data_IF_974813882137
#
_entry.id   IF_974813882137
#
_cell.length_a   1.000
_cell.length_b   1.000
_cell.length_c   1.000
_cell.angle_alpha   90.00
_cell.angle_beta   90.00
_cell.angle_gamma   90.00
#
_symmetry.space_group_name_H-M   'P 1'
#
loop_
_entity.id
_entity.type
_entity.pdbx_description
1 polymer ?
#
# COMPACT_ATOMS: atom_id res chain seq x y z
N UNK A 1 -18.16 12.72 41.76
CA UNK A 1 -17.65 12.89 40.50
C UNK A 1 -16.38 12.75 40.43
N UNK A 2 -16.28 10.79 40.09
CA UNK A 2 -14.62 10.32 39.52
C UNK A 2 -14.96 9.40 39.04
N UNK A 3 -15.79 8.78 38.11
CA UNK A 3 -16.26 7.61 37.43
C UNK A 3 -16.24 7.53 36.10
N UNK A 4 -16.26 8.93 35.27
CA UNK A 4 -16.49 9.35 34.25
C UNK A 4 -15.56 10.02 32.99
N UNK A 5 -13.94 10.30 34.03
CA UNK A 5 -13.08 10.82 32.75
C UNK A 5 -12.18 9.98 32.60
N UNK A 6 -12.02 8.88 33.44
CA UNK A 6 -10.88 7.47 33.07
C UNK A 6 -11.36 6.87 31.77
N UNK A 7 -12.11 6.68 31.39
CA UNK A 7 -12.30 5.80 29.89
C UNK A 7 -12.18 6.66 28.88
N UNK A 8 -12.57 7.90 28.55
CA UNK A 8 -12.55 8.73 27.50
C UNK A 8 -10.95 9.01 27.37
N UNK A 9 -10.60 9.59 28.22
CA UNK A 9 -8.64 10.04 28.41
C UNK A 9 -8.59 8.82 27.91
N UNK A 10 -7.91 7.98 28.25
CA UNK A 10 -6.92 6.50 28.04
C UNK A 10 -7.67 6.06 26.37
N UNK A 11 -8.99 6.11 26.02
CA UNK A 11 -9.22 5.96 24.17
C UNK A 11 -8.55 6.93 23.86
N UNK A 12 -8.76 8.46 24.14
CA UNK A 12 -7.78 9.76 23.61
C UNK A 12 -6.32 9.28 23.43
N UNK A 13 -5.60 8.74 24.51
CA UNK A 13 -4.63 8.56 24.16
C UNK A 13 -3.87 7.00 23.26
N UNK A 14 -4.99 6.48 23.27
CA UNK A 14 -4.76 5.02 22.69
C UNK A 14 -4.71 5.85 21.24
N UNK A 15 -5.99 6.38 20.43
CA UNK A 15 -5.99 6.86 19.40
C UNK A 15 -5.00 7.57 19.05
N UNK A 16 -4.21 8.56 19.94
CA UNK A 16 -2.70 9.36 19.59
C UNK A 16 -2.12 8.57 19.30
N UNK A 17 -1.97 7.23 19.69
CA UNK A 17 -0.36 6.36 19.30
C UNK A 17 -0.48 5.69 18.34
N UNK A 18 -1.28 4.99 18.41
CA UNK A 18 -1.75 4.23 17.30
C UNK A 18 -1.62 5.17 15.84
N UNK A 19 -2.19 5.86 15.97
CA UNK A 19 -1.63 7.29 14.17
C UNK A 19 -0.38 7.40 14.43
N UNK A 20 0.84 7.55 15.75
CA UNK A 20 1.59 7.92 15.49
C UNK A 20 2.27 6.95 15.20
N UNK A 21 2.27 5.37 15.60
CA UNK A 21 2.90 4.61 15.67
C UNK A 21 2.48 4.06 13.70
N UNK A 22 1.50 4.53 13.21
CA UNK A 22 0.91 3.84 12.08
C UNK A 22 1.70 4.94 11.09
N UNK A 23 2.11 5.82 11.21
CA UNK A 23 2.26 7.10 10.47
C UNK A 23 4.02 6.73 10.34
N UNK A 24 4.47 6.46 11.92
CA UNK A 24 6.11 6.45 11.41
C UNK A 24 6.47 4.60 10.75
N UNK A 25 6.15 4.07 10.95
CA UNK A 25 5.38 2.71 10.15
C UNK A 25 5.21 2.71 9.05
N UNK A 26 4.60 3.53 8.48
CA UNK A 26 4.22 4.29 7.01
C UNK A 26 4.77 5.09 6.25
N UNK A 27 5.90 6.08 6.79
CA UNK A 27 7.06 6.72 6.56
C UNK A 27 8.07 5.61 6.25
N UNK A 28 8.66 4.40 6.92
CA UNK A 28 9.11 3.29 6.96
C UNK A 28 9.37 2.54 5.83
N UNK A 29 8.05 2.44 5.57
CA UNK A 29 7.97 1.23 4.41
C UNK A 29 7.87 1.68 3.12
N UNK A 30 6.96 3.13 3.26
CA UNK A 30 7.09 3.60 1.79
C UNK A 30 8.39 4.37 1.43
N UNK A 31 8.99 4.32 2.29
CA UNK A 31 10.44 5.04 1.90
C UNK A 31 11.34 3.95 1.40
N UNK A 32 11.32 3.14 2.16
CA UNK A 32 12.16 1.93 1.42
C UNK A 32 11.63 1.54 0.44
N UNK A 33 10.06 1.52 -0.04
CA UNK A 33 9.34 1.06 -1.16
C UNK A 33 9.65 1.92 -2.37
N UNK A 34 10.00 3.32 -2.62
CA UNK A 34 10.08 4.29 -3.38
C UNK A 34 12.19 4.11 -3.12
N UNK A 35 12.76 4.02 -2.28
CA UNK A 35 14.11 3.51 -2.27
C UNK A 35 14.86 2.35 -3.63
N UNK A 36 13.52 1.33 -3.20
CA UNK A 36 13.95 0.55 -3.84
C UNK A 36 13.57 0.55 -5.53
N UNK A 37 12.75 0.78 -5.40
CA UNK A 37 12.43 0.98 -6.86
C UNK A 37 12.75 2.50 -7.64
N UNK A 38 13.33 3.39 -7.31
CA UNK A 38 13.37 4.69 -7.69
C UNK A 38 14.85 4.64 -7.73
N UNK A 39 15.67 4.00 -6.81
CA UNK A 39 17.14 4.63 -6.58
C UNK A 39 17.84 3.24 -6.50
N UNK A 40 17.37 2.22 -5.99
CA UNK A 40 18.64 0.76 -5.80
C UNK A 40 18.58 -0.12 -6.91
N UNK A 41 17.53 -0.17 -7.85
CA UNK A 41 17.64 -0.15 -9.33
C UNK A 41 18.77 -0.34 -10.16
N UNK A 42 19.21 1.43 -10.09
CA UNK A 42 20.01 1.72 -11.32
C UNK A 42 21.29 1.64 -10.25
N UNK A 43 21.43 2.17 -8.75
CA UNK A 43 22.30 1.92 -7.81
C UNK A 43 23.00 0.32 -7.97
N UNK A 44 22.36 -0.31 -8.01
CA UNK A 44 22.77 -2.20 -7.70
C UNK A 44 23.57 -2.16 -9.27
N UNK A 45 22.90 -2.32 -10.17
CA UNK A 45 23.71 -2.26 -11.80
C UNK A 45 24.50 -1.19 -11.80
N UNK A 46 24.89 0.41 -11.62
CA UNK A 46 26.35 0.44 -11.46
C UNK A 46 27.39 -0.06 -10.37
N UNK A 47 26.90 -0.34 -8.90
CA UNK A 47 27.89 -1.19 -8.23
C UNK A 47 28.38 -2.70 -8.79
N UNK A 48 27.65 -3.16 -10.05
CA UNK A 48 27.99 -4.44 -10.64
C UNK A 48 28.96 -4.43 -11.48
N UNK A 49 28.52 -2.57 -12.27
CA UNK A 49 28.98 -2.29 -13.37
C UNK A 49 30.65 -2.53 -12.59
N UNK A 50 31.13 -1.14 -11.54
CA UNK A 50 32.32 -1.04 -11.42
C UNK A 50 32.92 -2.24 -10.24
N UNK A 51 32.25 -3.54 -10.71
CA UNK A 51 32.93 -4.58 -9.93
C UNK A 51 32.68 -4.77 -8.33
N UNK A 52 31.90 -3.57 -7.88
CA UNK A 52 32.07 -3.65 -6.14
C UNK A 52 30.54 -4.50 -5.72
N UNK A 53 29.73 -4.59 -6.60
CA UNK A 53 28.02 -5.63 -6.08
C UNK A 53 28.28 -6.53 -5.74
N UNK A 54 29.60 -7.48 -5.98
CA UNK A 54 29.72 -9.13 -4.66
C UNK A 54 29.66 -8.09 -3.13
N UNK A 55 30.28 -6.74 -2.60
CA UNK A 55 29.97 -6.85 -1.25
C UNK A 55 29.05 -5.56 -1.12
N UNK A 56 28.69 -4.32 -1.78
CA UNK A 56 27.41 -3.82 -1.91
C UNK A 56 26.03 -4.29 -1.61
N UNK A 57 25.78 -5.03 -2.16
CA UNK A 57 24.33 -5.66 -2.48
C UNK A 57 24.34 -6.53 -1.20
N UNK A 58 25.13 -7.52 -0.55
CA UNK A 58 24.75 -8.46 0.00
C UNK A 58 25.17 -7.53 1.70
N UNK A 59 25.37 -6.17 1.72
CA UNK A 59 25.10 -5.66 3.41
C UNK A 59 24.25 -5.04 3.10
N UNK A 60 23.53 -4.24 1.83
CA UNK A 60 22.52 -3.00 2.01
C UNK A 60 21.44 -3.89 2.28
N UNK A 61 20.94 -5.07 1.01
CA UNK A 61 19.95 -5.52 0.73
C UNK A 61 18.98 -6.20 2.09
N UNK A 62 19.87 -6.83 2.45
CA UNK A 62 19.23 -7.79 4.08
C UNK A 62 18.95 -6.76 4.94
N UNK A 63 19.40 -5.48 5.11
CA UNK A 63 18.86 -4.61 6.11
C UNK A 63 18.02 -4.06 5.47
N UNK A 64 17.96 -3.66 4.65
CA UNK A 64 16.64 -2.50 3.83
C UNK A 64 15.39 -3.31 3.68
N UNK A 65 15.53 -4.72 3.39
CA UNK A 65 15.04 -5.67 3.35
C UNK A 65 14.01 -6.02 4.85
N UNK A 66 14.77 -6.20 5.69
CA UNK A 66 14.32 -6.14 7.29
C UNK A 66 13.45 -5.38 7.43
N UNK A 67 13.71 -3.70 7.47
CA UNK A 67 12.94 -2.72 7.26
C UNK A 67 11.61 -2.22 6.74
N UNK A 68 11.93 -2.90 5.47
CA UNK A 68 10.97 -2.86 4.61
C UNK A 68 9.58 -3.64 5.23
N UNK A 69 9.67 -5.27 5.55
CA UNK A 69 9.00 -6.18 5.44
C UNK A 69 8.08 -5.77 7.13
N UNK A 70 8.91 -5.07 7.75
CA UNK A 70 8.49 -5.39 9.25
C UNK A 70 7.60 -4.03 9.21
N UNK A 71 8.40 -2.60 8.14
CA UNK A 71 7.63 -1.83 8.20
C UNK A 71 6.04 -1.76 7.94
N UNK A 72 6.21 -2.62 6.79
CA UNK A 72 4.95 -3.08 5.98
C UNK A 72 3.72 -4.00 7.36
N UNK A 73 4.32 -4.88 8.40
CA UNK A 73 3.19 -4.94 8.85
C UNK A 73 3.22 -4.37 9.51
N UNK A 74 3.77 -4.02 10.81
CA UNK A 74 3.70 -2.57 11.32
C UNK A 74 2.29 -1.69 10.66
N UNK A 75 2.82 -1.13 10.32
CA UNK A 75 1.47 -0.19 9.24
C UNK A 75 0.25 -0.60 8.97
N UNK A 76 0.39 -2.57 8.25
CA UNK A 76 -0.47 -2.96 8.50
C UNK A 76 -1.67 -3.15 9.82
N UNK A 77 -1.10 -3.91 10.60
CA UNK A 77 -1.15 -4.04 11.87
C UNK A 77 -2.19 -3.19 12.37
N UNK A 78 -1.27 -1.72 12.70
CA UNK A 78 -1.63 -0.39 13.31
C UNK A 78 -2.77 -0.55 12.59
N UNK A 79 -2.61 0.44 11.11
CA UNK A 79 -3.82 0.62 10.09
C UNK A 79 -5.16 -0.81 10.38
N UNK A 80 -5.21 -1.73 10.72
CA UNK A 80 -6.58 -2.69 10.94
C UNK A 80 -6.91 -1.91 12.50
N UNK A 81 -5.89 -1.82 13.66
CA UNK A 81 -6.76 -1.64 14.55
C UNK A 81 -7.10 0.07 14.82
N UNK A 82 -6.72 0.80 13.69
CA UNK A 82 -7.32 1.85 13.16
C UNK A 82 -9.06 2.29 12.94
N UNK A 83 -8.79 1.17 11.70
CA UNK A 83 -9.67 1.29 11.21
C UNK A 83 -10.98 0.76 12.05
N UNK A 84 -10.55 -0.64 12.62
CA UNK A 84 -11.58 -1.60 13.55
C UNK A 84 -11.79 -0.68 15.32
N UNK A 85 -10.99 0.23 15.64
CA UNK A 85 -10.94 0.73 17.17
C UNK A 85 -11.65 2.17 17.01
N UNK A 86 -10.69 2.67 16.10
CA UNK A 86 -10.97 4.13 16.02
C UNK A 86 -11.72 4.99 14.94
N UNK A 87 -11.77 4.24 13.85
CA UNK A 87 -12.82 4.49 12.98
C UNK A 87 -14.11 3.94 12.69
N UNK A 88 -14.31 2.68 12.84
CA UNK A 88 -15.34 1.75 13.28
C UNK A 88 -16.19 1.76 14.41
N UNK A 89 -15.60 1.64 15.40
CA UNK A 89 -16.16 1.38 17.14
C UNK A 89 -16.02 3.06 17.31
N UNK A 90 -15.74 3.92 17.10
CA UNK A 90 -15.78 5.22 17.25
C UNK A 90 -16.67 6.04 16.68
N UNK A 91 -17.35 5.52 15.42
CA UNK A 91 -18.50 5.85 14.97
C UNK A 91 -18.18 6.95 13.09
N UNK A 92 -16.82 6.88 13.04
CA UNK A 92 -16.77 7.48 12.67
C UNK A 92 -16.59 7.06 10.79
N UNK A 93 -16.97 5.92 10.87
CA UNK A 93 -17.62 5.15 9.18
C UNK A 93 -18.65 4.82 8.31
N UNK A 94 -19.55 5.59 9.79
CA UNK A 94 -21.37 5.40 9.06
C UNK A 94 -21.68 6.83 8.58
N UNK A 95 -22.69 6.65 8.42
CA UNK A 95 -23.63 7.91 8.22
C UNK A 95 -24.32 8.28 9.12
N UNK A 96 -24.92 7.66 9.75
CA UNK A 96 -25.30 7.41 11.54
C UNK A 96 -24.87 6.56 12.12
N UNK A 97 -24.09 6.98 13.00
CA UNK A 97 -23.32 6.23 14.15
C UNK A 97 -24.07 5.62 15.10
N UNK A 98 -25.59 5.53 15.09
CA UNK A 98 -26.20 5.15 15.85
C UNK A 98 -26.76 3.41 15.26
N UNK A 99 -26.28 3.55 13.50
CA UNK A 99 -27.01 2.33 13.21
C UNK A 99 -26.42 1.25 13.51
N UNK A 100 -25.15 1.13 13.99
CA UNK A 100 -24.53 0.15 14.32
C UNK A 100 -23.63 -0.26 13.22
N UNK A 101 -23.27 -2.03 13.58
CA UNK A 101 -22.42 -2.71 12.21
C UNK A 101 -23.58 -3.86 11.89
N UNK A 102 -24.27 -2.44 11.00
CA UNK A 102 -24.86 -3.03 9.94
C UNK A 102 -24.49 -4.09 8.37
N UNK A 103 -25.10 -4.85 7.45
CA UNK A 103 -24.53 -5.47 6.20
C UNK A 103 -23.44 -4.43 5.53
N UNK A 104 -23.73 -3.28 5.01
CA UNK A 104 -22.60 -2.88 4.70
C UNK A 104 -21.15 -2.44 5.11
N UNK A 105 -21.01 -2.28 6.59
CA UNK A 105 -20.32 -2.32 7.21
C UNK A 105 -19.41 -4.02 6.89
N UNK A 106 -19.74 -4.37 6.88
CA UNK A 106 -19.17 -6.32 6.69
C UNK A 106 -18.74 -6.51 5.54
N UNK A 107 -19.68 -5.88 4.76
CA UNK A 107 -19.71 -6.19 3.28
C UNK A 107 -18.02 -5.27 2.41
N UNK A 108 -18.17 -4.45 3.13
CA UNK A 108 -16.86 -3.24 2.99
C UNK A 108 -15.76 -3.54 3.75
N UNK A 109 -15.70 -4.22 5.11
CA UNK A 109 -14.90 -4.97 5.30
C UNK A 109 -14.25 -6.05 4.15
N UNK A 110 -14.96 -6.94 4.04
CA UNK A 110 -14.57 -8.22 3.40
C UNK A 110 -14.67 -7.58 2.28
N UNK A 111 -14.68 -6.25 1.66
CA UNK A 111 -14.23 -6.10 0.23
C UNK A 111 -12.67 -5.59 0.16
N UNK A 112 -12.67 -4.58 1.80
CA UNK A 112 -11.04 -4.43 1.88
C UNK A 112 -10.30 -5.23 2.18
N UNK A 113 -10.58 -6.82 3.23
CA UNK A 113 -9.40 -7.76 3.42
C UNK A 113 -9.54 -9.13 2.23
N UNK A 114 -10.42 -8.88 1.68
CA UNK A 114 -10.55 -10.55 0.66
C UNK A 114 -10.35 -9.56 -1.07
N UNK A 115 -10.33 -7.93 -0.90
CA UNK A 115 -10.08 -7.95 -2.47
C UNK A 115 -8.08 -7.82 -2.74
N UNK A 116 -7.33 -8.53 -2.18
CA UNK A 116 -6.12 -8.84 -2.40
C UNK A 116 -6.42 -10.44 -3.20
N UNK A 117 -7.03 -10.75 -2.92
CA UNK A 117 -6.83 -12.19 -3.42
C UNK A 117 -7.46 -12.11 -5.23
N UNK A 118 -8.70 -11.11 -4.85
CA UNK A 118 -9.29 -11.40 -6.44
C UNK A 118 -7.75 -10.18 -6.94
N UNK A 119 -7.30 -9.69 -6.63
CA UNK A 119 -6.76 -8.88 -7.19
C UNK A 119 -5.21 -10.16 -7.29
N UNK A 120 -4.43 -10.96 -6.76
CA UNK A 120 -4.17 -12.00 -6.71
C UNK A 120 -3.73 -12.84 -7.88
N UNK A 121 -5.35 -13.13 -7.84
CA UNK A 121 -5.80 -14.05 -9.04
C UNK A 121 -5.53 -13.28 -9.80
N UNK A 122 -5.87 -12.36 -9.95
CA UNK A 122 -5.88 -11.38 -11.88
C UNK A 122 -4.52 -11.42 -12.17
N UNK A 123 -3.75 -10.69 -11.43
CA UNK A 123 -2.14 -11.41 -11.96
C UNK A 123 -1.49 -12.38 -11.93
N UNK A 124 -2.10 -13.38 -11.71
CA UNK A 124 -1.78 -15.16 -12.01
C UNK A 124 -2.52 -15.30 -12.91
N UNK A 125 -3.46 -14.80 -13.76
CA UNK A 125 -4.58 -15.31 -14.80
C UNK A 125 -3.86 -15.04 -15.85
N UNK A 126 -4.34 -15.61 -17.32
CA UNK A 126 -3.60 -14.93 -18.37
C UNK A 126 -3.90 -13.76 -18.81
N UNK A 127 -4.69 -12.69 -18.33
CA UNK A 127 -4.85 -11.33 -18.44
C UNK A 127 -3.66 -10.25 -18.01
N UNK A 128 -3.00 -11.18 -17.03
CA UNK A 128 -1.56 -10.48 -17.06
C UNK A 128 -0.32 -10.11 -17.52
N UNK A 129 -0.68 -11.46 -18.93
CA UNK A 129 0.15 -11.24 -19.99
C UNK A 129 0.58 -10.33 -20.62
N UNK A 130 -0.60 -9.34 -21.00
CA UNK A 130 -0.42 -7.93 -21.31
C UNK A 130 -0.81 -6.68 -19.83
N UNK A 131 -0.03 -6.12 -19.46
CA UNK A 131 0.54 -5.29 -18.23
C UNK A 131 -0.56 -4.23 -18.34
N UNK A 132 -1.06 -3.83 -19.62
CA UNK A 132 -2.10 -2.65 -19.77
C UNK A 132 -3.95 -3.45 -19.92
N UNK A 133 -4.03 -4.45 -20.20
CA UNK A 133 -5.50 -5.22 -19.66
C UNK A 133 -5.27 -5.52 -18.92
N UNK A 134 -4.38 -6.02 -17.81
CA UNK A 134 -4.37 -6.33 -16.23
C UNK A 134 -4.37 -5.36 -15.61
N UNK A 135 -3.86 -4.11 -15.72
CA UNK A 135 -3.93 -2.51 -15.33
C UNK A 135 -5.70 -2.00 -15.17
N UNK A 136 -5.92 -1.85 -16.49
CA UNK A 136 -7.52 -1.58 -16.86
C UNK A 136 -8.63 -2.46 -15.87
N UNK A 137 -8.07 -3.82 -15.77
CA UNK A 137 -8.92 -5.29 -15.03
C UNK A 137 -8.88 -4.79 -13.56
N UNK A 138 -7.71 -3.93 -12.81
CA UNK A 138 -7.28 -3.82 -11.75
C UNK A 138 -8.31 -2.26 -11.69
N UNK A 139 -8.06 -1.53 -12.19
CA UNK A 139 -8.61 -0.22 -12.02
C UNK A 139 -10.18 -0.09 -12.56
N UNK A 140 -10.57 -0.93 -13.00
CA UNK A 140 -12.47 -1.55 -13.12
C UNK A 140 -12.52 -2.06 -11.76
N UNK A 141 -11.64 -3.07 -11.03
CA UNK A 141 -11.96 -3.50 -9.55
C UNK A 141 -12.18 -2.66 -8.66
N UNK A 142 -11.23 -1.51 -8.97
CA UNK A 142 -11.29 -0.49 -7.79
C UNK A 142 -12.39 0.25 -7.96
N UNK A 143 -12.76 0.52 -9.66
CA UNK A 143 -14.29 1.16 -9.49
C UNK A 143 -15.25 0.61 -9.14
N UNK A 144 -15.37 -0.59 -9.00
CA UNK A 144 -16.53 -1.61 -8.69
C UNK A 144 -16.43 -1.66 -7.08
N UNK A 145 -14.97 -1.62 -6.27
CA UNK A 145 -15.30 -1.78 -4.84
C UNK A 145 -15.53 0.04 -4.38
N UNK A 146 -15.56 0.96 -4.68
CA UNK A 146 -15.72 2.45 -4.67
C UNK A 146 -17.16 2.41 -4.76
N UNK A 147 -17.89 1.91 -5.77
CA UNK A 147 -19.11 2.11 -6.16
C UNK A 147 -19.89 1.21 -5.63
N UNK A 148 -19.37 -0.23 -5.02
CA UNK A 148 -20.74 -1.38 -4.34
C UNK A 148 -20.41 -0.42 -2.75
N UNK A 149 -18.98 -0.02 -1.96
CA UNK A 149 -18.93 0.79 -0.99
C UNK A 149 -20.23 2.07 -0.82
N UNK A 150 -20.02 3.13 -1.59
CA UNK A 150 -20.63 3.82 -1.68
C UNK A 150 -22.13 3.91 -1.73
N UNK A 151 -22.45 3.23 -2.67
CA UNK A 151 -24.00 2.61 -2.95
C UNK A 151 -24.37 1.93 -2.31
N UNK A 152 -24.09 0.66 -2.06
CA UNK A 152 -24.53 -0.48 -1.35
C UNK A 152 -24.54 -1.02 -0.07
N UNK A 153 -23.00 -0.58 0.22
CA UNK A 153 -22.23 0.04 1.51
C UNK A 153 -22.73 0.88 2.26
N UNK A 154 -23.30 2.41 2.04
CA UNK A 154 -24.33 3.03 2.60
C UNK A 154 -23.10 4.17 3.42
N UNK A 155 -21.44 4.06 2.75
CA UNK A 155 -20.72 4.56 3.56
C UNK A 155 -20.45 5.87 2.75
N UNK A 156 -20.15 6.77 3.73
CA UNK A 156 -19.74 8.54 3.35
C UNK A 156 -18.51 8.51 2.78
N UNK A 157 -18.46 9.67 1.85
CA UNK A 157 -16.86 9.53 1.10
C UNK A 157 -16.06 9.44 1.67
N UNK A 158 -15.78 10.22 2.90
CA UNK A 158 -14.44 9.35 3.63
C UNK A 158 -14.56 8.07 3.88
N UNK A 159 -15.59 7.85 4.90
CA UNK A 159 -15.66 5.50 5.01
C UNK A 159 -14.84 5.17 3.86
N UNK A 160 -15.41 4.80 2.52
CA UNK A 160 -15.47 4.39 1.32
C UNK A 160 -14.02 4.73 0.77
N UNK A 161 -13.53 5.54 0.98
CA UNK A 161 -11.93 6.70 0.97
C UNK A 161 -10.71 6.25 1.33
N UNK A 162 -11.13 5.77 2.79
CA UNK A 162 -10.51 4.91 4.12
C UNK A 162 -10.50 3.67 3.52
N UNK A 163 -11.48 3.07 3.24
CA UNK A 163 -11.69 1.38 2.64
C UNK A 163 -10.54 1.35 1.59
N UNK A 164 -10.66 1.80 0.89
CA UNK A 164 -9.78 1.53 -1.03
C UNK A 164 -8.43 2.07 -0.39
N UNK A 165 -8.15 2.77 0.31
CA UNK A 165 -6.83 3.47 1.10
C UNK A 165 -5.61 2.14 1.54
N UNK A 166 -7.37 1.59 2.90
CA UNK A 166 -6.76 0.46 3.41
C UNK A 166 -6.88 -0.99 2.60
N UNK A 167 -7.53 -1.26 1.37
CA UNK A 167 -7.81 -1.93 0.03
C UNK A 167 -6.73 -2.42 -0.40
N UNK A 168 -5.69 -1.61 -0.78
CA UNK A 168 -4.53 -0.81 -1.10
C UNK A 168 -3.20 -1.45 -0.29
N UNK A 169 -3.37 -1.07 0.89
CA UNK A 169 -3.05 -0.92 1.76
C UNK A 169 -2.26 -2.55 2.23
N UNK A 170 -3.69 -3.13 2.39
CA UNK A 170 -3.67 -5.25 2.33
C UNK A 170 -3.36 -5.28 1.23
N UNK A 171 -3.23 -5.06 0.32
CA UNK A 171 -3.10 -5.89 -1.16
C UNK A 171 -1.33 -6.04 -1.24
N UNK A 172 -0.73 -4.61 -0.90
CA UNK A 172 0.50 -3.97 -0.28
C UNK A 172 1.65 -5.39 0.19
N UNK A 173 0.87 -5.24 1.74
CA UNK A 173 1.44 -5.79 2.99
C UNK A 173 1.47 -7.81 2.62
N UNK A 174 0.07 -7.65 1.86
CA UNK A 174 0.50 -9.37 1.45
C UNK A 174 1.49 -9.82 0.28
N UNK A 175 1.71 -8.64 -0.60
CA UNK A 175 2.53 -8.28 -1.53
C UNK A 175 3.84 -8.41 -1.16
N UNK A 176 4.27 -8.24 -0.17
CA UNK A 176 5.92 -7.96 0.47
C UNK A 176 5.99 -9.55 1.50
N UNK A 177 4.54 -9.97 2.96
CA UNK A 177 5.07 -10.78 3.29
C UNK A 177 4.74 -12.23 2.59
N UNK A 178 3.74 -12.45 1.23
CA UNK A 178 3.51 -13.96 0.65
C UNK A 178 3.88 -13.62 -0.71
N UNK A 179 4.31 -12.62 -1.64
CA UNK A 179 4.77 -13.00 -2.62
C UNK A 179 6.69 -12.34 -2.87
N UNK A 180 6.49 -11.26 -1.78
CA UNK A 180 8.29 -10.72 -2.18
C UNK A 180 8.91 -11.59 -1.08
N UNK A 181 8.55 -11.94 0.16
CA UNK A 181 9.65 -12.74 0.90
C UNK A 181 9.85 -13.78 1.28
N UNK A 182 8.97 -14.66 0.49
CA UNK A 182 9.39 -15.78 0.70
C UNK A 182 10.05 -16.07 -0.96
N UNK A 183 10.30 -15.49 -2.22
CA UNK A 183 10.66 -14.96 -3.44
C UNK A 183 12.29 -14.80 -2.66
N UNK A 184 12.22 -13.66 -1.94
CA UNK A 184 13.65 -13.72 -1.42
C UNK A 184 14.31 -14.26 -0.65
N UNK A 185 13.83 -15.11 0.22
CA UNK A 185 14.26 -16.05 0.69
C UNK A 185 14.64 -17.64 0.10
N UNK A 186 14.38 -17.23 -1.31
CA UNK A 186 15.21 -18.71 -2.34
C UNK A 186 15.61 -18.02 -3.12
N UNK A 187 16.09 -16.70 -3.27
CA UNK A 187 17.11 -16.23 -3.79
C UNK A 187 18.21 -15.59 -2.71
N UNK A 188 18.32 -15.71 -1.75
CA UNK A 188 18.74 -15.51 -0.76
C UNK A 188 19.68 -16.89 -0.49
N UNK A 189 18.80 -18.06 -0.39
CA UNK A 189 19.29 -19.63 -0.26
C UNK A 189 19.87 -19.79 -1.54
N UNK A 190 20.04 -19.28 -2.79
CA UNK A 190 20.74 -20.18 -4.06
C UNK A 190 21.98 -19.50 -4.06
N UNK A 191 21.45 -18.16 -3.72
CA UNK A 191 23.59 -17.22 -3.73
C UNK A 191 24.04 -17.44 -2.49
N UNK A 192 23.49 -17.79 -1.10
CA UNK A 192 24.32 -18.24 -0.34
C UNK A 192 25.36 -19.58 -0.26
N UNK A 193 24.40 -20.27 -1.20
CA UNK A 193 25.01 -22.09 -1.66
C UNK A 193 26.10 -21.59 -2.84
N UNK A 194 26.36 -19.91 -3.46
CA UNK A 194 26.86 -20.29 -4.87
C UNK A 194 26.18 -20.31 -5.82
N UNK A 195 25.22 -20.28 -6.03
CA UNK A 195 24.11 -20.80 -7.50
C UNK A 195 23.98 -19.26 -7.62
N UNK A 196 22.90 -19.41 -8.81
CA UNK A 196 22.34 -18.28 -9.55
C UNK A 196 20.65 -18.65 -9.32
N UNK A 197 19.97 -17.62 -8.51
CA UNK A 197 18.97 -17.76 -8.20
C UNK A 197 17.71 -17.77 -9.66
N UNK A 198 16.92 -18.90 -9.44
CA UNK A 198 15.30 -18.51 -10.48
C UNK A 198 15.62 -17.28 -10.76
N UNK A 199 15.76 -17.12 -12.43
CA UNK A 199 14.78 -15.68 -12.89
C UNK A 199 13.37 -15.55 -12.60
N UNK A 200 12.57 -16.27 -12.59
CA UNK A 200 11.42 -16.59 -11.77
C UNK A 200 11.09 -15.76 -10.61
N UNK A 201 12.04 -15.72 -9.96
CA UNK A 201 11.49 -15.05 -8.50
C UNK A 201 12.12 -13.60 -8.37
N UNK A 202 13.40 -12.99 -8.78
CA UNK A 202 13.58 -11.65 -9.04
C UNK A 202 12.80 -11.01 -9.49
N UNK A 203 12.22 -11.73 -11.06
CA UNK A 203 10.93 -11.08 -11.57
C UNK A 203 9.76 -11.03 -11.07
N UNK A 204 9.42 -11.96 -10.12
CA UNK A 204 8.07 -11.97 -9.38
C UNK A 204 8.35 -10.52 -8.02
N UNK A 205 9.24 -10.81 -7.54
CA UNK A 205 9.67 -9.76 -6.47
C UNK A 205 9.50 -8.38 -7.18
N UNK A 206 10.23 -8.09 -8.15
CA UNK A 206 10.67 -6.67 -9.00
C UNK A 206 8.87 -6.38 -9.42
N UNK A 207 8.07 -7.52 -9.92
CA UNK A 207 6.68 -6.97 -10.19
C UNK A 207 5.92 -6.76 -9.40
N UNK A 208 6.06 -7.32 -7.70
CA UNK A 208 5.10 -6.65 -6.84
C UNK A 208 5.28 -6.03 -6.09
N UNK A 209 6.59 -5.50 -6.25
CA UNK A 209 7.29 -4.22 -5.89
C UNK A 209 6.59 -2.99 -6.40
N UNK A 210 7.10 -3.41 -7.93
CA UNK A 210 6.50 -2.22 -8.80
C UNK A 210 4.50 -1.94 -8.30
N UNK A 211 3.88 -3.01 -8.16
CA UNK A 211 2.49 -2.66 -7.99
C UNK A 211 1.87 -1.62 -6.67
N UNK A 212 3.12 -2.68 -5.64
CA UNK A 212 3.01 -1.93 -4.36
C UNK A 212 3.27 -0.34 -4.63
N UNK A 213 4.32 0.29 -6.07
CA UNK A 213 4.71 1.58 -5.93
C UNK A 213 3.72 2.56 -6.30
N UNK A 214 2.75 1.96 -7.41
CA UNK A 214 1.78 2.32 -8.00
C UNK A 214 0.51 2.54 -7.38
N UNK A 215 0.03 1.67 -6.01
CA UNK A 215 -0.79 1.79 -5.06
C UNK A 215 -0.36 1.91 -3.77
N UNK A 216 0.76 2.68 -4.00
CA UNK A 216 0.79 3.72 -2.55
C UNK A 216 0.56 5.19 -2.62
N UNK A 217 0.85 5.54 -3.94
CA UNK A 217 0.92 7.21 -3.72
C UNK A 217 -0.48 7.70 -3.67
N UNK A 218 -1.78 6.60 -4.70
CA UNK A 218 -3.25 7.13 -4.15
C UNK A 218 -3.64 6.43 -3.00
N UNK A 219 -2.71 5.74 -2.21
CA UNK A 219 -3.42 5.58 -1.03
C UNK A 219 -2.95 6.45 0.02
N UNK A 220 -1.65 6.75 0.03
CA UNK A 220 -1.12 8.05 0.37
C UNK A 220 -2.28 9.05 0.52
N UNK A 221 -2.39 9.76 -0.78
CA UNK A 221 -3.52 10.52 -0.67
C UNK A 221 -4.92 10.53 -0.35
N UNK A 222 -5.41 9.20 -0.26
CA UNK A 222 -6.84 8.59 0.47
C UNK A 222 -6.35 8.58 2.11
N UNK A 223 -5.30 8.64 2.57
CA UNK A 223 -5.39 8.49 4.36
C UNK A 223 -5.20 9.84 4.69
N UNK A 224 -4.66 10.79 3.97
CA UNK A 224 -4.46 12.50 4.09
C UNK A 224 -5.80 13.15 4.20
N UNK A 225 -6.55 13.03 2.72
CA UNK A 225 -7.70 13.99 2.05
C UNK A 225 -8.92 14.36 3.03
N UNK A 226 -8.83 13.80 3.94
CA UNK A 226 -9.71 14.17 5.43
C UNK A 226 -8.95 15.36 5.85
N UNK A 227 -7.71 15.34 6.12
CA UNK A 227 -7.06 16.62 6.32
C UNK A 227 -6.97 17.70 5.37
N UNK A 228 -6.95 17.37 4.28
CA UNK A 228 -6.85 18.41 3.21
C UNK A 228 -8.47 18.73 2.69
N UNK A 229 -9.35 18.59 3.35
CA UNK A 229 -10.67 18.20 2.50
C UNK A 229 -11.30 19.91 1.88
N UNK A 230 -10.87 20.30 0.94
CA UNK A 230 -11.01 21.14 -0.35
C UNK A 230 -12.54 20.52 -0.44
N UNK A 231 -12.96 21.09 -0.84
CA UNK A 231 -14.55 20.54 -0.99
C UNK A 231 -14.57 19.80 -2.51
N UNK A 232 -13.47 20.20 -3.14
CA UNK A 232 -13.46 20.12 -5.05
C UNK A 232 -13.33 18.07 -4.84
N UNK A 233 -12.97 17.84 -4.30
CA UNK A 233 -12.74 15.84 -4.68
C UNK A 233 -14.14 15.43 -4.25
N UNK A 234 -14.28 16.05 -2.82
CA UNK A 234 -15.28 15.23 -2.28
C UNK A 234 -16.75 15.46 -3.23
N UNK A 235 -16.77 16.17 -3.52
CA UNK A 235 -17.82 16.84 -4.60
C UNK A 235 -18.28 16.41 -5.41
N UNK A 236 -17.18 14.85 -6.09
CA UNK A 236 -17.16 14.35 -7.32
C UNK A 236 -17.23 12.92 -6.34
N UNK A 237 -17.80 12.82 -5.28
CA UNK A 237 -18.04 11.13 -5.01
C UNK A 237 -17.10 9.88 -5.02
N UNK A 238 -17.57 8.72 -6.17
CA UNK A 238 -16.34 7.85 -6.17
C UNK A 238 -15.68 8.45 -7.15
N UNK A 239 -16.20 9.23 -8.57
CA UNK A 239 -15.46 9.89 -9.25
C UNK A 239 -13.85 10.29 -8.92
N UNK A 240 -14.05 11.30 -7.62
CA UNK A 240 -13.16 12.48 -7.03
C UNK A 240 -12.07 11.23 -6.54
N UNK A 241 -12.41 9.64 -6.09
CA UNK A 241 -11.42 8.63 -5.84
C UNK A 241 -10.61 8.03 -6.91
N UNK A 242 -11.31 8.02 -7.85
CA UNK A 242 -10.58 7.17 -9.52
C UNK A 242 -10.25 8.00 -10.15
N UNK A 243 -10.72 9.53 -10.17
CA UNK A 243 -9.53 10.31 -10.46
C UNK A 243 -8.18 10.39 -9.80
N UNK A 244 -7.98 10.13 -8.55
CA UNK A 244 -6.88 10.30 -7.97
C UNK A 244 -5.78 8.46 -8.33
N UNK A 245 -6.70 8.05 -8.51
CA UNK A 245 -6.33 6.54 -8.51
C UNK A 245 -4.95 6.98 -10.00
N UNK A 246 -5.89 7.64 -10.42
CA UNK A 246 -5.46 7.54 -12.14
C UNK A 246 -4.52 8.48 -12.26
N UNK A 247 -4.61 9.37 -11.74
CA UNK A 247 -3.05 10.94 -11.15
C UNK A 247 -2.37 9.83 -10.34
N UNK A 248 -2.20 9.52 -9.36
CA UNK A 248 -1.05 8.95 -8.68
C UNK A 248 -0.69 7.61 -9.66
N UNK A 249 -1.11 7.00 -10.51
CA UNK A 249 -0.66 5.68 -11.08
C UNK A 249 0.40 6.88 -12.33
N UNK A 250 -0.15 7.97 -12.56
CA UNK A 250 0.43 8.56 -13.47
C UNK A 250 1.85 9.14 -13.10
N UNK A 251 1.51 9.60 -11.53
CA UNK A 251 2.62 10.15 -11.15
C UNK A 251 3.71 9.81 -10.45
N UNK A 252 3.46 7.48 -10.44
CA UNK A 252 4.42 7.23 -10.43
C UNK A 252 4.98 6.57 -11.61
N UNK A 253 4.25 6.74 -12.63
CA UNK A 253 5.13 5.90 -13.73
C UNK A 253 6.07 7.65 -14.47
N UNK A 254 5.67 8.61 -14.18
CA UNK A 254 6.85 9.89 -14.28
C UNK A 254 8.02 9.57 -13.96
N UNK A 255 7.85 9.03 -12.29
CA UNK A 255 9.04 8.50 -11.42
C UNK A 255 9.79 8.17 -11.81
N UNK A 256 9.35 6.59 -12.77
CA UNK A 256 10.05 5.92 -12.88
C UNK A 256 10.26 6.65 -14.25
N UNK A 257 9.96 7.17 -15.26
CA UNK A 257 10.82 7.38 -16.48
C UNK A 257 11.94 8.82 -15.89
N UNK A 258 11.92 9.74 -14.89
CA UNK A 258 12.46 10.01 -14.22
C UNK A 258 13.99 9.65 -13.49
N UNK A 259 13.61 8.67 -12.97
CA UNK A 259 14.30 7.22 -12.48
C UNK A 259 15.67 6.57 -13.61
N UNK A 260 14.98 6.99 -14.34
CA UNK A 260 15.77 6.02 -15.73
C UNK A 260 16.46 7.33 -16.46
N UNK A 261 16.66 8.01 -15.75
CA UNK A 261 17.59 9.64 -16.89
C UNK A 261 18.74 9.61 -15.86
N UNK A 262 19.54 8.87 -16.09
CA UNK A 262 21.04 9.30 -15.39
C UNK A 262 21.82 10.48 -15.45
N UNK A 263 22.00 10.76 -16.31
CA UNK A 263 22.69 12.61 -17.19
C UNK A 263 22.05 13.18 -16.25
N UNK A 264 20.75 13.23 -16.31
CA UNK A 264 19.75 14.49 -15.52
C UNK A 264 19.99 14.35 -14.20
N UNK A 265 19.97 12.91 -13.76
CA UNK A 265 20.58 12.59 -11.89
C UNK A 265 21.65 13.07 -11.54
N UNK A 266 22.78 12.34 -11.85
CA UNK A 266 24.21 13.37 -12.38
C UNK A 266 24.52 14.40 -11.89
N UNK A 267 23.75 15.32 -12.79
CA UNK A 267 24.35 16.83 -13.01
C UNK A 267 23.87 17.77 -11.59
N UNK A 268 22.93 16.65 -10.91
CA UNK A 268 22.58 17.90 -9.29
C UNK A 268 24.26 17.67 -8.38
#
# INVERSE_FOLDING_TARGET
>A
MTGLEGSGSRMDYLNSVLRWLHVIAGIMWIGHLYFFNFVNIRFAAAMKEAGVGKTTVPELMPRALYWFRWGAAWTWLTGVLLLMLVFYHGGLMLEDPSSGWGAGAWVSLAITFAGVFIYDALYRSPLAANARNAGIAAFVLVAAAAVLMSTWGGLSYRAYSIHIGAMFGTAMAFNVWFRIWPAQKRIIAATGAGAAPDPADPALAGMRSRHNTFMSVPLVWMMIDQHTAAAGFASFGFFGVLAMVAIGWHLVWQFYRISTQDDRIKSF
#
